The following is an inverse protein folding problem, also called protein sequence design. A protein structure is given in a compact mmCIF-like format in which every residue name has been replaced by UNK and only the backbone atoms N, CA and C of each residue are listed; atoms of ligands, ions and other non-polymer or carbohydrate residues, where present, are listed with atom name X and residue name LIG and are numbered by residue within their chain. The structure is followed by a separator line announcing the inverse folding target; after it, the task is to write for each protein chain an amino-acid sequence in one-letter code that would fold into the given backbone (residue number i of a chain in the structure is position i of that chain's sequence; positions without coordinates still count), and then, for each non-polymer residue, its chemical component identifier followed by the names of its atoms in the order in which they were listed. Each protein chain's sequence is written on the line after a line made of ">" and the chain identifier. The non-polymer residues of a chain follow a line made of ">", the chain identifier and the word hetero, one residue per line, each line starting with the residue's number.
data_IF_996423024588
#
_entry.id   IF_996423024588
#
_cell.length_a   1.000
_cell.length_b   1.000
_cell.length_c   1.000
_cell.angle_alpha   90.00
_cell.angle_beta   90.00
_cell.angle_gamma   90.00
#
_symmetry.space_group_name_H-M   'P 1'
#
loop_
_entity.id
_entity.type
_entity.pdbx_description
1 polymer ?
#
# COMPACT_ATOMS: atom_id res chain seq x y z
N UNK A 1 34.99 9.28 15.56
CA UNK A 1 34.76 8.29 15.30
C UNK A 1 33.06 8.22 16.50
N UNK A 2 31.94 7.80 15.43
CA UNK A 2 30.73 7.62 16.01
C UNK A 2 30.53 6.50 17.41
N UNK A 3 30.73 6.73 18.83
CA UNK A 3 30.81 5.64 19.81
C UNK A 3 29.21 5.53 19.80
N UNK A 4 28.91 3.64 19.26
CA UNK A 4 27.79 2.85 19.55
C UNK A 4 27.29 2.87 21.17
N UNK A 5 26.14 2.89 21.01
CA UNK A 5 25.10 3.17 22.73
C UNK A 5 24.19 2.52 23.07
N UNK A 6 24.32 1.92 23.73
CA UNK A 6 23.01 0.71 24.14
C UNK A 6 22.13 1.95 24.30
N UNK A 7 20.56 0.78 24.08
CA UNK A 7 19.08 1.88 24.21
C UNK A 7 19.18 2.61 25.45
N UNK A 8 19.58 2.66 26.69
CA UNK A 8 19.92 3.45 27.85
C UNK A 8 21.05 4.44 27.40
N UNK A 9 21.83 4.32 26.37
CA UNK A 9 22.77 5.19 25.84
C UNK A 9 24.07 5.18 26.53
N UNK A 10 24.37 4.22 27.39
CA UNK A 10 25.70 4.19 27.61
C UNK A 10 26.28 3.00 26.22
N UNK A 11 27.71 3.98 26.08
CA UNK A 11 28.69 3.61 25.17
C UNK A 11 28.85 1.98 25.68
N UNK A 12 29.11 1.86 24.14
CA UNK A 12 29.32 0.12 23.93
C UNK A 12 30.66 -0.36 23.50
N UNK A 13 31.37 -1.40 24.48
CA UNK A 13 32.42 -1.65 24.02
C UNK A 13 33.47 -2.57 22.94
N UNK A 14 31.49 -3.19 22.20
CA UNK A 14 32.05 -3.84 21.41
C UNK A 14 30.51 -4.38 20.54
N UNK A 15 31.16 -4.10 19.11
CA UNK A 15 29.74 -4.34 18.26
C UNK A 15 29.63 -6.15 18.00
N UNK A 16 31.06 -6.55 17.88
CA UNK A 16 31.39 -7.75 16.57
C UNK A 16 32.25 -9.11 18.15
N UNK A 17 32.00 -9.23 19.34
CA UNK A 17 32.04 -9.84 20.13
C UNK A 17 31.13 -9.86 21.45
N UNK A 18 30.72 -10.70 21.96
CA UNK A 18 30.15 -11.05 22.95
C UNK A 18 31.16 -11.31 24.43
N UNK A 19 30.69 -11.18 25.40
CA UNK A 19 31.40 -11.08 26.47
C UNK A 19 30.85 -12.52 27.30
N UNK A 20 32.02 -13.36 27.16
CA UNK A 20 32.51 -14.49 27.39
C UNK A 20 33.44 -15.11 28.67
N UNK A 21 33.45 -16.23 29.05
CA UNK A 21 34.29 -16.29 30.70
C UNK A 21 35.67 -16.97 29.76
N UNK A 22 36.66 -16.03 28.94
CA UNK A 22 37.84 -16.00 28.20
C UNK A 22 37.38 -16.44 26.53
N UNK A 23 38.51 -16.76 25.79
CA UNK A 23 38.18 -16.70 24.38
C UNK A 23 37.62 -18.04 24.17
N UNK A 24 37.00 -19.33 24.89
CA UNK A 24 36.69 -20.24 23.96
C UNK A 24 35.72 -20.62 25.30
N UNK A 25 35.04 -19.43 26.17
CA UNK A 25 33.99 -19.86 27.11
C UNK A 25 32.72 -20.06 27.07
N UNK A 26 31.79 -19.88 28.32
CA UNK A 26 30.18 -19.53 27.23
C UNK A 26 30.06 -17.85 27.55
N UNK A 27 28.80 -17.57 26.48
CA UNK A 27 28.29 -16.70 26.86
C UNK A 27 27.83 -15.76 28.00
N UNK A 28 28.25 -14.68 29.05
CA UNK A 28 27.24 -14.55 30.06
C UNK A 28 26.06 -13.61 29.97
N UNK A 29 25.22 -14.17 30.73
CA UNK A 29 23.91 -13.67 30.60
C UNK A 29 23.04 -11.56 31.04
N UNK A 30 25.00 -11.34 31.63
CA UNK A 30 24.80 -9.87 31.67
C UNK A 30 25.27 -9.36 30.44
N UNK A 31 25.77 -9.98 29.59
CA UNK A 31 25.91 -8.87 28.20
C UNK A 31 25.07 -8.45 27.43
N UNK A 32 24.16 -7.14 28.28
CA UNK A 32 23.47 -6.30 28.39
C UNK A 32 23.30 -6.02 26.77
N UNK A 33 24.20 -5.45 26.16
CA UNK A 33 24.47 -4.85 24.77
C UNK A 33 24.13 -6.42 23.80
N UNK A 34 24.49 -7.35 24.05
CA UNK A 34 23.84 -8.58 23.22
C UNK A 34 22.48 -8.79 23.50
N UNK A 35 21.72 -8.91 24.61
CA UNK A 35 20.32 -8.85 25.17
C UNK A 35 19.85 -8.09 24.21
N UNK A 36 19.80 -6.82 24.30
CA UNK A 36 19.51 -5.75 24.33
C UNK A 36 19.05 -5.64 22.15
N UNK A 37 20.39 -5.87 21.72
CA UNK A 37 20.31 -6.05 20.22
C UNK A 37 19.33 -7.07 19.77
N UNK A 38 19.32 -8.71 20.56
CA UNK A 38 18.48 -9.78 19.99
C UNK A 38 17.48 -9.37 20.44
N UNK A 39 17.43 -8.55 21.30
CA UNK A 39 15.81 -8.96 21.83
C UNK A 39 15.37 -7.45 20.78
N UNK A 40 15.50 -6.72 20.55
CA UNK A 40 15.36 -5.57 19.25
C UNK A 40 14.91 -6.38 18.19
N UNK A 41 16.43 -6.98 17.44
CA UNK A 41 15.97 -7.89 16.25
C UNK A 41 14.90 -8.61 16.42
N UNK A 42 14.67 -9.63 17.25
CA UNK A 42 13.28 -10.54 17.64
C UNK A 42 12.15 -9.74 17.20
N UNK A 43 12.06 -8.14 17.83
CA UNK A 43 10.71 -7.58 17.55
C UNK A 43 10.65 -6.72 16.00
N UNK A 44 11.66 -6.53 15.22
CA UNK A 44 11.40 -5.77 14.28
C UNK A 44 10.24 -5.96 13.33
N UNK A 45 10.00 -7.30 12.82
CA UNK A 45 8.85 -7.64 12.52
C UNK A 45 7.47 -7.04 12.66
N UNK A 46 6.47 -6.59 12.11
CA UNK A 46 5.32 -6.26 12.45
C UNK A 46 4.41 -7.20 11.40
N UNK A 47 2.77 -7.19 11.40
CA UNK A 47 2.14 -8.16 10.92
C UNK A 47 2.08 -7.34 9.53
N UNK A 48 2.16 -7.79 8.41
CA UNK A 48 1.71 -7.08 7.21
C UNK A 48 0.44 -6.53 6.98
N UNK A 49 0.15 -5.55 6.15
CA UNK A 49 -1.15 -5.89 5.68
C UNK A 49 -1.87 -6.50 4.29
N UNK A 50 -3.19 -6.60 4.91
CA UNK A 50 -4.10 -7.78 4.47
C UNK A 50 -5.19 -6.66 4.09
N UNK A 51 -5.13 -6.82 2.79
CA UNK A 51 -4.23 -7.00 1.51
C UNK A 51 -3.24 -6.04 1.07
N UNK A 52 -2.69 -5.86 0.25
CA UNK A 52 -2.06 -4.72 0.12
C UNK A 52 -0.26 -4.83 0.78
N UNK A 53 0.08 -6.19 1.25
CA UNK A 53 1.59 -6.48 1.57
C UNK A 53 2.44 -5.28 1.05
N UNK A 54 3.20 -5.82 0.22
CA UNK A 54 3.84 -5.23 -0.96
C UNK A 54 3.98 -4.58 -1.69
N UNK A 55 4.88 -3.21 -1.49
CA UNK A 55 4.16 -1.89 -2.20
C UNK A 55 5.58 -0.81 -1.43
N UNK A 56 5.62 0.23 -2.18
CA UNK A 56 6.68 1.37 -2.14
C UNK A 56 5.52 2.48 -2.01
N UNK A 57 7.02 3.92 -1.40
CA UNK A 57 5.81 5.07 -1.87
C UNK A 57 7.47 6.39 -1.57
N UNK A 58 6.26 7.51 -1.61
CA UNK A 58 6.71 8.55 -2.16
C UNK A 58 6.18 9.74 -1.27
N UNK A 59 6.88 10.75 -0.78
CA UNK A 59 6.54 11.96 -0.62
C UNK A 59 6.29 13.07 -2.03
N UNK A 60 5.61 13.95 -1.93
CA UNK A 60 5.00 15.08 -3.40
C UNK A 60 4.54 15.92 -2.46
N UNK A 61 4.17 16.60 -3.70
CA UNK A 61 2.86 17.95 -3.08
C UNK A 61 2.25 17.86 -4.50
N UNK A 62 0.76 18.49 -4.07
CA UNK A 62 -0.70 18.73 -4.90
C UNK A 62 -0.78 20.28 -5.03
N UNK A 63 -1.18 20.50 -6.47
CA UNK A 63 -1.46 21.98 -6.38
C UNK A 63 -2.12 21.68 -6.80
N UNK A 64 -3.57 23.11 -7.27
CA UNK A 64 -4.60 23.24 -7.29
C UNK A 64 -4.40 24.63 -9.10
N UNK A 65 -4.82 23.68 -9.84
CA UNK A 65 -4.56 24.98 -11.01
C UNK A 65 -6.09 24.89 -11.74
N UNK A 66 -7.16 24.44 -10.80
CA UNK A 66 -8.28 24.98 -11.38
C UNK A 66 -9.51 25.46 -10.22
N UNK A 67 -10.34 26.21 -10.17
CA UNK A 67 -11.25 26.60 -9.39
C UNK A 67 -12.59 25.54 -9.14
N UNK A 68 -12.31 24.65 -7.99
CA UNK A 68 -13.89 23.74 -7.87
C UNK A 68 -14.47 24.34 -6.63
N UNK A 69 -14.55 25.45 -5.90
CA UNK A 69 -14.86 26.28 -4.77
C UNK A 69 -16.50 25.91 -4.96
N UNK A 70 -16.94 25.65 -5.88
CA UNK A 70 -18.25 25.44 -6.37
C UNK A 70 -18.89 24.36 -6.01
N UNK A 71 -18.10 23.07 -6.09
CA UNK A 71 -18.18 21.85 -5.35
C UNK A 71 -18.26 21.46 -3.83
N UNK A 72 -16.93 22.00 -3.36
CA UNK A 72 -16.34 21.94 -1.99
C UNK A 72 -15.75 22.67 -1.58
N UNK A 73 -16.03 22.85 -0.24
CA UNK A 73 -15.53 24.00 0.77
C UNK A 73 -13.85 23.58 1.26
N UNK A 74 -13.48 21.96 1.33
CA UNK A 74 -12.28 21.68 1.34
C UNK A 74 -11.30 22.27 1.25
N UNK A 75 -10.37 22.81 2.43
CA UNK A 75 -8.91 23.70 2.17
C UNK A 75 -8.27 22.84 0.56
N UNK A 76 -8.43 21.71 0.84
CA UNK A 76 -6.65 21.43 0.28
C UNK A 76 -7.32 21.65 -1.64
N UNK A 77 -8.42 21.86 -1.92
CA UNK A 77 -8.85 22.10 -2.67
C UNK A 77 -9.28 23.34 -3.38
N UNK A 78 -9.37 23.91 -2.75
CA UNK A 78 -9.06 25.72 -3.06
C UNK A 78 -8.70 26.18 -3.71
N UNK A 79 -8.52 27.06 -4.42
CA UNK A 79 -8.22 28.29 -5.78
C UNK A 79 -6.48 28.58 -5.22
N UNK A 80 -5.26 28.08 -5.77
CA UNK A 80 -4.59 28.55 -5.08
C UNK A 80 -3.29 27.20 -4.28
N UNK A 81 -4.31 26.74 -3.69
CA UNK A 81 -3.45 25.38 -2.15
C UNK A 81 -2.54 24.49 -3.29
N UNK A 82 -1.41 24.98 -2.20
CA UNK A 82 -0.57 23.87 -2.85
C UNK A 82 -0.32 23.03 -1.34
N UNK A 83 -0.37 21.50 -1.38
CA UNK A 83 -0.20 20.59 0.10
C UNK A 83 0.85 19.66 -0.39
N UNK A 84 1.71 19.48 0.72
CA UNK A 84 2.62 17.86 0.85
C UNK A 84 1.72 16.78 0.97
N UNK A 85 2.21 15.68 0.16
CA UNK A 85 1.49 14.85 0.21
C UNK A 85 2.38 13.30 0.48
N UNK A 86 1.87 12.63 0.54
CA UNK A 86 2.43 10.71 0.36
C UNK A 86 1.61 10.02 -0.21
N UNK A 87 2.23 9.50 -1.09
CA UNK A 87 1.45 8.35 -2.16
C UNK A 87 2.29 7.12 -1.79
N UNK A 88 1.61 5.93 -1.68
CA UNK A 88 2.07 4.60 -1.48
C UNK A 88 1.08 3.90 -2.68
N UNK A 89 2.24 3.32 -3.18
CA UNK A 89 1.78 2.02 -4.28
C UNK A 89 1.30 0.35 -3.76
N UNK A 90 1.02 -0.12 -4.41
CA UNK A 90 1.39 -1.68 -3.75
C UNK A 90 0.61 -2.76 -4.65
N UNK A 91 1.19 -3.66 -4.50
CA UNK A 91 0.04 -4.92 -5.20
C UNK A 91 -1.42 -5.43 -4.19
N UNK A 92 -2.05 -6.37 -4.56
CA UNK A 92 -2.97 -6.85 -3.44
C UNK A 92 -2.89 -8.20 -2.89
N UNK A 93 -2.64 -9.09 -3.42
CA UNK A 93 -2.59 -10.33 -3.40
C UNK A 93 -1.64 -10.87 -2.52
N UNK A 94 -0.33 -10.67 -2.93
CA UNK A 94 1.18 -11.05 -2.45
C UNK A 94 1.61 -10.41 -0.63
N UNK A 95 2.24 -11.24 -0.46
CA UNK A 95 2.61 -11.09 0.65
C UNK A 95 4.14 -10.13 0.63
N UNK A 96 4.35 -9.69 1.51
CA UNK A 96 5.93 -8.83 1.61
C UNK A 96 7.39 -8.97 0.90
N UNK A 97 7.27 -10.48 0.53
CA UNK A 97 8.38 -10.82 -0.42
C UNK A 97 8.07 -11.13 -2.00
N UNK A 98 6.67 -10.83 -2.10
CA UNK A 98 6.38 -11.08 -3.38
C UNK A 98 6.65 -10.14 -4.79
N UNK A 99 6.62 -10.66 -5.65
CA UNK A 99 6.98 -10.24 -7.19
C UNK A 99 5.89 -8.95 -7.29
N UNK A 100 6.90 -7.39 -7.68
CA UNK A 100 5.61 -6.66 -7.83
C UNK A 100 5.04 -6.48 -9.31
N UNK A 101 5.77 -7.35 -10.36
CA UNK A 101 5.01 -7.54 -11.31
C UNK A 101 3.74 -8.72 -11.96
N UNK A 102 3.31 -9.29 -10.62
CA UNK A 102 2.47 -10.34 -11.16
C UNK A 102 1.24 -9.79 -11.26
N UNK A 103 0.36 -10.11 -12.39
CA UNK A 103 -1.02 -9.45 -12.43
C UNK A 103 -1.95 -9.58 -11.29
N UNK A 104 -2.28 -8.27 -11.05
CA UNK A 104 -2.80 -7.71 -10.06
C UNK A 104 -3.47 -6.50 -10.18
N UNK A 105 -4.52 -6.12 -9.30
CA UNK A 105 -4.99 -4.58 -8.90
C UNK A 105 -3.43 -3.84 -8.62
N UNK A 106 -3.30 -2.68 -8.72
CA UNK A 106 -2.73 -1.71 -7.90
C UNK A 106 -3.44 -0.90 -7.11
N UNK A 107 -2.87 -0.57 -5.28
CA UNK A 107 -3.31 0.26 -4.70
C UNK A 107 -2.53 1.82 -5.20
N UNK A 108 -3.20 2.83 -5.30
CA UNK A 108 -3.04 4.58 -5.23
C UNK A 108 -3.49 4.69 -4.20
N UNK A 109 -3.02 4.88 -2.73
CA UNK A 109 -3.24 5.16 -1.63
C UNK A 109 -2.95 6.64 -1.41
N UNK A 110 -3.43 7.90 -1.22
CA UNK A 110 -2.99 9.19 -1.55
C UNK A 110 -3.47 10.09 -0.46
N UNK A 111 -2.38 10.18 0.46
CA UNK A 111 -2.20 11.56 1.87
C UNK A 111 -2.60 12.62 1.64
N UNK A 112 -3.14 13.75 2.16
CA UNK A 112 -3.04 15.28 2.12
C UNK A 112 -2.86 15.56 2.99
N UNK A 113 -1.79 16.01 3.35
CA UNK A 113 -1.35 16.75 4.99
C UNK A 113 -2.02 18.30 4.67
N UNK A 114 -3.53 18.56 4.86
CA UNK A 114 -3.89 19.73 5.08
C UNK A 114 -4.51 20.48 6.32
N UNK A 115 -4.53 21.40 5.72
CA UNK A 115 -4.76 22.84 7.10
C UNK A 115 -5.64 21.74 8.35
N UNK A 116 -6.59 21.13 7.68
CA UNK A 116 -8.35 20.82 8.32
C UNK A 116 -7.83 19.21 8.85
N UNK A 117 -6.49 18.89 8.65
CA UNK A 117 -6.17 18.01 9.52
C UNK A 117 -5.68 16.66 8.18
N UNK A 118 -5.76 15.18 8.12
CA UNK A 118 -5.28 14.31 6.96
C UNK A 118 -6.04 13.80 6.40
N UNK A 119 -6.16 14.27 5.03
CA UNK A 119 -7.26 13.49 3.60
C UNK A 119 -6.59 12.46 3.10
N UNK A 120 -7.48 11.53 3.18
CA UNK A 120 -6.91 9.60 2.66
C UNK A 120 -7.68 9.67 1.19
N UNK A 121 -7.20 10.05 -0.09
CA UNK A 121 -8.03 8.78 -0.68
C UNK A 121 -7.53 7.82 -0.97
N UNK A 122 -7.45 6.81 -0.91
CA UNK A 122 -7.41 5.51 -0.52
C UNK A 122 -7.48 4.63 -1.88
N UNK A 123 -7.26 4.95 -3.24
CA UNK A 123 -7.66 4.70 -4.31
C UNK A 123 -6.86 3.29 -4.69
N UNK A 124 -7.19 2.56 -6.24
CA UNK A 124 -6.56 1.75 -7.29
C UNK A 124 -6.02 2.61 -8.09
N UNK A 125 -5.60 1.51 -9.33
CA UNK A 125 -4.95 1.77 -10.90
C UNK A 125 -6.42 1.85 -11.59
N UNK A 126 -7.86 1.30 -10.86
CA UNK A 126 -9.18 1.20 -11.55
C UNK A 126 -10.19 1.74 -11.37
N UNK A 127 -10.95 2.24 -12.18
CA UNK A 127 -12.29 3.24 -11.28
C UNK A 127 -13.69 2.02 -11.08
N UNK A 128 -13.39 0.96 -10.51
CA UNK A 128 -14.14 -0.19 -10.33
C UNK A 128 -13.60 -0.90 -9.19
N UNK A 129 -14.15 -2.02 -8.95
CA UNK A 129 -13.91 -3.02 -8.09
C UNK A 129 -14.31 -4.67 -8.30
N UNK A 130 -14.04 -5.59 -7.93
CA UNK A 130 -14.79 -7.29 -7.97
C UNK A 130 -16.05 -6.77 -7.56
N UNK A 131 -16.51 -6.11 -6.02
CA UNK A 131 -17.65 -6.41 -5.29
C UNK A 131 -18.01 -5.17 -4.91
N UNK A 132 -19.46 -5.02 -4.60
CA UNK A 132 -20.47 -4.19 -4.20
C UNK A 132 -21.03 -3.75 -3.02
N UNK A 133 -20.69 -5.08 -2.72
CA UNK A 133 -21.10 -5.38 -1.12
C UNK A 133 -19.73 -5.65 -0.22
N UNK A 134 -19.65 -5.26 1.16
CA UNK A 134 -18.20 -5.56 1.76
C UNK A 134 -18.03 -6.75 2.78
N UNK A 135 -18.98 -7.69 2.61
CA UNK A 135 -19.18 -8.73 3.20
C UNK A 135 -18.42 -9.88 2.71
N UNK A 136 -18.47 -9.28 1.16
CA UNK A 136 -17.85 -10.09 0.36
C UNK A 136 -16.54 -10.54 0.29
N UNK A 137 -15.84 -9.36 0.40
CA UNK A 137 -14.56 -9.04 0.59
C UNK A 137 -13.89 -10.15 1.65
N UNK A 138 -13.71 -10.01 2.46
CA UNK A 138 -13.31 -11.32 2.97
C UNK A 138 -12.92 -12.51 2.40
N UNK A 139 -13.85 -13.25 1.44
CA UNK A 139 -13.91 -14.21 0.82
C UNK A 139 -13.15 -14.18 -0.43
N UNK A 140 -13.30 -12.83 -1.12
CA UNK A 140 -12.41 -12.59 -2.08
C UNK A 140 -11.36 -12.32 -2.13
N UNK A 141 -10.50 -12.12 -0.82
CA UNK A 141 -9.17 -11.88 -0.58
C UNK A 141 -8.42 -13.22 -0.08
N UNK A 142 -9.32 -13.95 0.14
CA UNK A 142 -8.90 -15.45 0.58
C UNK A 142 -9.35 -16.08 -0.44
N UNK A 143 -10.24 -16.09 -1.50
CA UNK A 143 -9.78 -16.78 -2.57
C UNK A 143 -8.53 -16.31 -3.66
N UNK A 144 -7.96 -14.93 -3.54
CA UNK A 144 -6.74 -14.56 -4.23
C UNK A 144 -5.80 -14.80 -3.47
N UNK A 145 -5.79 -15.58 -2.20
CA UNK A 145 -4.18 -15.79 -1.71
C UNK A 145 -4.41 -17.55 -1.72
N UNK A 146 -3.83 -18.03 -0.70
CA UNK A 146 -3.52 -19.63 -0.65
C UNK A 146 -4.41 -20.31 -0.04
N UNK A 147 -4.64 -21.43 -0.81
CA UNK A 147 -5.06 -22.74 -0.14
C UNK A 147 -4.47 -23.30 1.24
N UNK A 148 -5.79 -23.36 2.26
CA UNK A 148 -5.45 -23.37 3.51
C UNK A 148 -4.46 -25.41 3.92
N UNK A 149 -4.69 -26.41 2.82
CA UNK A 149 -4.16 -27.69 2.86
C UNK A 149 -2.49 -27.45 2.54
N UNK A 150 -1.97 -26.49 1.34
CA UNK A 150 -0.73 -26.59 0.89
C UNK A 150 -0.31 -25.40 1.14
N UNK A 151 -0.71 -24.14 1.27
CA UNK A 151 -0.08 -22.84 1.10
C UNK A 151 -0.13 -22.44 -0.30
N UNK A 152 -0.68 -22.34 -1.12
CA UNK A 152 -0.16 -22.50 -2.71
C UNK A 152 -1.32 -21.57 -3.24
N UNK A 153 -1.23 -20.66 -4.06
CA UNK A 153 -2.12 -19.57 -4.44
C UNK A 153 -2.81 -20.92 -6.16
N UNK A 154 -4.16 -20.71 -6.05
CA UNK A 154 -4.45 -21.74 -7.21
C UNK A 154 -5.79 -20.77 -8.17
N UNK A 155 -5.25 -21.14 -8.97
CA UNK A 155 -6.11 -20.67 -10.37
C UNK A 155 -8.18 -20.59 -10.47
N UNK A 156 -7.92 -22.09 -9.72
CA UNK A 156 -9.28 -22.53 -10.18
C UNK A 156 -9.94 -22.46 -8.33
N UNK A 157 -9.41 -22.07 -7.49
CA UNK A 157 -9.92 -20.97 -5.60
C UNK A 157 -10.54 -19.45 -6.52
N UNK A 158 -9.85 -18.99 -7.51
CA UNK A 158 -10.09 -17.80 -7.74
C UNK A 158 -11.13 -17.60 -8.62
N UNK A 159 -11.33 -18.77 -9.92
CA UNK A 159 -12.00 -18.85 -10.97
C UNK A 159 -13.73 -18.99 -9.93
N UNK A 160 -13.81 -20.05 -9.18
CA UNK A 160 -14.92 -20.28 -8.77
C UNK A 160 -15.42 -19.39 -7.82
N UNK A 161 -14.87 -18.34 -6.98
CA UNK A 161 -15.15 -17.01 -6.31
C UNK A 161 -16.27 -16.72 -7.58
N UNK A 162 -14.83 -16.21 -8.41
CA UNK A 162 -15.38 -15.61 -9.59
C UNK A 162 -16.60 -15.15 -10.41
N UNK A 163 -16.36 -16.64 -10.45
CA UNK A 163 -17.88 -17.04 -11.77
C UNK A 163 -19.22 -17.48 -10.37
N UNK A 164 -18.95 -17.75 -9.81
CA UNK A 164 -20.09 -17.47 -8.81
C UNK A 164 -20.36 -16.31 -7.87
N UNK A 165 -19.60 -14.82 -8.34
CA UNK A 165 -19.59 -13.90 -8.14
C UNK A 165 -19.84 -13.17 -9.09
N UNK A 166 -21.08 -12.87 -9.77
CA UNK A 166 -21.19 -12.86 -11.51
C UNK A 166 -20.81 -11.08 -11.45
N UNK A 167 -20.98 -10.27 -10.40
CA UNK A 167 -20.52 -8.76 -10.08
C UNK A 167 -19.14 -8.10 -10.70
N UNK A 168 -18.04 -9.59 -10.11
CA UNK A 168 -16.66 -9.15 -10.82
C UNK A 168 -16.90 -8.64 -11.80
N UNK A 169 -16.94 -9.39 -13.05
CA UNK A 169 -17.18 -9.52 -14.43
C UNK A 169 -16.30 -8.17 -14.99
N UNK A 170 -17.35 -7.31 -14.74
CA UNK A 170 -16.46 -6.09 -14.79
C UNK A 170 -14.82 -5.66 -14.43
N UNK A 171 -14.25 -5.88 -13.34
CA UNK A 171 -13.04 -5.73 -12.92
C UNK A 171 -12.45 -6.74 -13.18
N UNK A 172 -12.91 -7.97 -13.43
CA UNK A 172 -12.25 -9.18 -14.16
C UNK A 172 -11.59 -8.66 -15.38
N UNK A 173 -12.67 -8.67 -16.05
CA UNK A 173 -11.49 -7.67 -17.49
C UNK A 173 -11.01 -6.73 -17.80
N UNK A 174 -11.22 -5.99 -16.89
CA UNK A 174 -9.67 -4.47 -16.97
C UNK A 174 -8.48 -5.36 -16.32
N UNK A 175 -9.00 -6.67 -14.91
CA UNK A 175 -7.63 -7.08 -14.53
C UNK A 175 -7.35 -7.66 -15.60
N UNK A 176 -7.76 -8.43 -16.30
CA UNK A 176 -6.95 -9.34 -17.33
C UNK A 176 -6.40 -8.95 -19.08
N UNK A 177 -7.04 -7.55 -19.12
CA UNK A 177 -6.32 -6.88 -20.37
C UNK A 177 -5.25 -6.39 -19.59
N UNK A 178 -4.33 -5.45 -20.68
CA UNK A 178 -3.19 -4.69 -20.23
C UNK A 178 -2.77 -4.21 -19.22
N UNK A 179 -3.43 -3.44 -18.52
CA UNK A 179 -3.33 -3.02 -17.29
C UNK A 179 -3.17 -3.57 -16.06
N UNK A 180 -3.55 -5.14 -15.94
CA UNK A 180 -2.86 -5.85 -14.88
C UNK A 180 -1.67 -6.11 -14.53
N UNK A 181 -0.75 -5.27 -15.67
CA UNK A 181 0.59 -5.30 -15.45
C UNK A 181 1.18 -4.33 -15.58
N UNK A 182 1.16 -3.04 -15.29
CA UNK A 182 1.69 -1.75 -15.26
C UNK A 182 3.03 -1.68 -15.29
N UNK A 183 4.02 -1.50 -16.58
CA UNK A 183 5.77 -1.52 -16.62
C UNK A 183 6.25 -0.78 -15.20
N UNK A 184 5.71 0.46 -14.62
CA UNK A 184 5.95 1.04 -13.67
C UNK A 184 4.84 1.83 -13.09
N UNK A 185 4.98 2.08 -11.74
CA UNK A 185 3.58 2.61 -11.21
C UNK A 185 3.53 4.25 -11.50
N UNK A 186 4.87 4.72 -12.04
CA UNK A 186 4.28 5.72 -13.07
C UNK A 186 3.79 5.77 -14.24
N UNK A 187 3.47 4.95 -14.50
CA UNK A 187 2.88 4.24 -15.77
C UNK A 187 1.26 4.02 -15.78
N UNK A 188 0.94 4.08 -14.96
CA UNK A 188 -0.46 3.90 -14.50
C UNK A 188 -1.40 5.20 -14.21
N UNK A 189 -2.57 5.65 -14.14
CA UNK A 189 -3.76 5.99 -13.77
C UNK A 189 -3.87 5.29 -12.29
N UNK A 190 -4.51 6.70 -11.31
CA UNK A 190 -5.45 5.85 -10.11
C UNK A 190 -6.45 6.73 -9.66
N UNK A 191 -7.47 5.89 -9.07
CA UNK A 191 -8.65 6.55 -9.31
C UNK A 191 -9.55 6.08 -7.90
N UNK A 192 -9.88 6.66 -7.43
CA UNK A 192 -10.97 6.33 -6.06
C UNK A 192 -12.28 5.72 -5.84
N UNK A 193 -12.09 4.94 -7.41
CA UNK A 193 -13.14 4.47 -7.72
C UNK A 193 -14.32 4.23 -7.02
N UNK A 194 -14.86 4.43 -5.46
CA UNK A 194 -15.92 5.08 -5.28
C UNK A 194 -16.66 6.35 -5.76
N UNK A 195 -17.18 6.03 -5.37
CA UNK A 195 -18.59 7.84 -5.49
C UNK A 195 -18.42 8.91 -3.83
N UNK A 196 -17.43 9.76 -3.78
CA UNK A 196 -17.72 10.38 -2.76
C UNK A 196 -18.57 11.86 -2.85
N UNK A 197 -19.09 12.08 -1.64
CA UNK A 197 -19.79 13.05 -1.55
C UNK A 197 -19.00 14.36 -1.36
N UNK A 198 -18.78 15.61 -1.74
CA UNK A 198 -18.79 16.84 -1.54
C UNK A 198 -19.54 17.52 -1.31
N UNK A 199 -19.46 18.58 -0.58
CA UNK A 199 -20.57 19.37 0.08
C UNK A 199 -19.99 21.54 0.00
N UNK A 200 -20.72 21.80 -0.68
CA UNK A 200 -19.30 23.51 -0.89
C UNK A 200 -20.05 24.61 0.51
N UNK A 201 -19.53 25.79 0.69
CA UNK A 201 -20.40 26.29 1.47
C UNK A 201 -21.64 26.90 1.88
N UNK A 202 -22.56 26.67 0.69
CA UNK A 202 -23.83 27.22 0.92
C UNK A 202 -24.33 25.70 1.27
N UNK A 203 -24.02 24.18 1.84
CA UNK A 203 -24.41 23.24 2.05
C UNK A 203 -25.08 22.24 0.90
N UNK A 204 -24.79 22.68 -0.30
CA UNK A 204 -25.10 21.84 -1.45
C UNK A 204 -24.04 20.77 -1.78
N UNK A 205 -24.83 19.33 -2.04
CA UNK A 205 -24.23 18.21 -1.95
C UNK A 205 -24.21 17.56 -3.51
N UNK A 206 -22.65 17.02 -3.87
CA UNK A 206 -22.51 16.85 -5.22
C UNK A 206 -21.84 15.21 -5.03
N UNK A 207 -22.42 14.56 -5.81
CA UNK A 207 -21.49 13.30 -5.80
C UNK A 207 -20.58 13.22 -7.08
N UNK A 208 -19.12 12.51 -6.66
CA UNK A 208 -17.73 13.22 -7.85
C UNK A 208 -16.92 11.88 -7.38
N UNK A 209 -16.16 11.60 -8.02
CA UNK A 209 -15.42 10.45 -8.56
C UNK A 209 -14.04 11.12 -8.91
N UNK A 210 -12.64 10.18 -8.19
CA UNK A 210 -11.57 10.78 -8.44
C UNK A 210 -10.56 10.10 -9.60
N UNK A 211 -10.02 11.08 -10.08
CA UNK A 211 -9.66 10.68 -11.18
C UNK A 211 -7.97 11.23 -11.66
N UNK A 212 -6.81 10.69 -11.28
CA UNK A 212 -5.57 10.70 -11.31
C UNK A 212 -5.08 10.03 -12.81
N UNK A 213 -4.59 11.03 -13.32
CA UNK A 213 -4.33 10.98 -15.27
C UNK A 213 -2.76 10.65 -14.99
N UNK A 214 -1.69 9.95 -15.22
CA UNK A 214 -0.60 9.91 -15.19
C UNK A 214 0.16 10.72 -16.39
N UNK A 215 1.01 11.59 -16.27
CA UNK A 215 1.89 12.16 -17.12
C UNK A 215 2.96 11.59 -18.05
N UNK A 216 3.28 10.52 -17.47
CA UNK A 216 4.16 9.89 -17.96
C UNK A 216 3.75 8.94 -19.17
N UNK A 217 2.42 8.86 -19.44
CA UNK A 217 1.80 7.88 -20.16
C UNK A 217 1.20 6.64 -19.17
N UNK A 218 0.65 5.72 -20.36
CA UNK A 218 0.03 4.18 -19.62
C UNK A 218 0.87 3.41 -20.72
N UNK A 219 1.86 2.37 -19.81
CA UNK A 219 2.40 1.45 -20.34
C UNK A 219 2.41 -0.15 -19.89
N UNK A 220 2.35 -1.00 -20.42
CA UNK A 220 2.37 -1.95 -19.39
C UNK A 220 3.50 -3.02 -20.20
N UNK A 221 3.39 -4.38 -19.38
CA UNK A 221 3.85 -5.30 -19.73
C UNK A 221 3.12 -6.63 -20.37
N UNK A 222 3.67 -7.57 -21.02
CA UNK A 222 2.94 -8.52 -21.29
C UNK A 222 3.31 -10.21 -19.96
N UNK A 223 2.21 -10.95 -20.15
CA UNK A 223 3.26 -12.01 -19.48
C UNK A 223 4.34 -12.66 -19.41
N UNK A 224 4.99 -12.10 -20.74
CA UNK A 224 6.39 -13.23 -20.69
C UNK A 224 7.64 -12.24 -20.17
N UNK A 225 7.08 -10.83 -20.44
CA UNK A 225 8.01 -9.91 -19.44
C UNK A 225 7.74 -9.71 -18.32
N UNK A 226 7.09 -9.75 -17.37
CA UNK A 226 6.47 -9.73 -15.90
C UNK A 226 6.67 -11.09 -15.04
#
# INVERSE_FOLDING_TARGET
>A
MTISRTSGGAPVESDAHSLSIGSNGPLLLHDVHLVETLAHFNRENVVERRPHAKGAGAFGTFTVTQDVSKWTKAAVFQPGTTTKTLLRFSTVAGELGSPDTWRDVRGFSLRYYTTEGNLDIVGNNTPIFFLRDPMKFPHFIRSQKRLASNGLRDADMQWDFWTLSPESAHQVTYLMGDRGLPKTWRNMNGYGSHTYQWVNEAGERFWVKFHYHTQQGMEFLTNEEA
#
